data_IF_673264943387
#
_entry.id   IF_673264943387
#
_cell.length_a   1.000
_cell.length_b   1.000
_cell.length_c   1.000
_cell.angle_alpha   90.00
_cell.angle_beta   90.00
_cell.angle_gamma   90.00
#
_symmetry.space_group_name_H-M   'P 1'
#
loop_
_entity.id
_entity.type
_entity.pdbx_description
1 polymer ?
#
# COMPACT_ATOMS: atom_id res chain seq x y z
N UNK A 1 -6.65 2.04 22.82
CA UNK A 1 -6.10 1.94 21.12
C UNK A 1 -5.10 1.03 20.89
N UNK A 2 -4.07 1.27 21.33
CA UNK A 2 -3.11 0.20 20.71
C UNK A 2 -2.88 -1.03 21.52
N UNK A 3 -3.04 -1.35 22.92
CA UNK A 3 -3.30 -2.09 23.86
C UNK A 3 -4.50 -3.24 23.18
N UNK A 4 -5.72 -2.50 23.23
CA UNK A 4 -6.74 -3.60 22.26
C UNK A 4 -6.60 -3.96 20.83
N UNK A 5 -5.47 -3.41 20.28
CA UNK A 5 -5.37 -3.80 19.32
C UNK A 5 -4.19 -5.36 19.44
N UNK A 6 -3.47 -4.88 20.21
CA UNK A 6 -2.60 -5.88 20.63
C UNK A 6 -2.99 -7.41 21.21
N UNK A 7 -4.23 -6.92 21.79
CA UNK A 7 -5.31 -8.38 22.62
C UNK A 7 -5.41 -9.04 20.85
N UNK A 8 -6.14 -8.37 20.26
CA UNK A 8 -6.64 -8.83 19.16
C UNK A 8 -5.59 -9.83 18.18
N UNK A 9 -4.90 -8.92 18.17
CA UNK A 9 -3.58 -9.57 17.52
C UNK A 9 -3.01 -10.57 17.59
N UNK A 10 -2.81 -10.85 19.31
CA UNK A 10 -2.37 -12.20 19.73
C UNK A 10 -3.22 -13.02 19.56
N UNK A 11 -4.36 -12.80 19.63
CA UNK A 11 -5.55 -14.08 19.25
C UNK A 11 -5.17 -14.50 17.85
N UNK A 12 -5.07 -13.53 16.86
CA UNK A 12 -5.10 -13.77 15.93
C UNK A 12 -3.80 -14.93 15.02
N UNK A 13 -3.14 -14.52 15.94
CA UNK A 13 -1.95 -15.31 15.47
C UNK A 13 -1.71 -16.78 16.29
N UNK A 14 -2.04 -16.81 17.51
CA UNK A 14 -2.68 -18.12 18.01
C UNK A 14 -3.43 -19.12 17.16
N UNK A 15 -4.79 -18.73 16.56
CA UNK A 15 -5.69 -19.20 16.08
C UNK A 15 -4.56 -19.79 14.62
N UNK A 16 -4.33 -18.53 13.75
CA UNK A 16 -3.53 -19.00 12.86
C UNK A 16 -2.56 -20.22 13.21
N UNK A 17 -1.57 -20.25 14.19
CA UNK A 17 -0.36 -21.05 14.03
C UNK A 17 -1.43 -22.67 14.36
N UNK A 18 -2.06 -22.73 15.26
CA UNK A 18 -2.90 -23.92 15.34
C UNK A 18 -3.51 -24.65 13.92
N UNK A 19 -4.22 -23.53 12.75
CA UNK A 19 -4.37 -23.64 11.64
C UNK A 19 -3.43 -24.10 10.87
N UNK A 20 -2.40 -23.07 10.96
CA UNK A 20 -1.15 -23.81 9.93
C UNK A 20 -0.47 -25.43 10.58
N UNK A 21 -0.64 -25.92 12.15
CA UNK A 21 -0.27 -27.05 12.53
C UNK A 21 -1.23 -28.05 11.95
N UNK A 22 -2.31 -27.95 11.68
CA UNK A 22 -3.51 -28.71 10.91
C UNK A 22 -2.88 -28.88 9.20
N UNK A 23 -2.18 -27.86 8.86
CA UNK A 23 -1.86 -28.21 7.54
C UNK A 23 -0.20 -28.56 7.35
N UNK A 24 0.13 -29.04 8.84
CA UNK A 24 1.42 -29.82 8.09
C UNK A 24 2.84 -28.56 8.64
N UNK A 25 1.93 -27.43 8.80
CA UNK A 25 3.11 -26.19 8.87
C UNK A 25 3.17 -25.96 10.51
N UNK A 26 4.52 -25.81 11.14
CA UNK A 26 4.56 -25.91 12.45
C UNK A 26 5.69 -25.34 12.61
N UNK A 27 6.74 -24.55 11.70
CA UNK A 27 7.74 -23.55 11.91
C UNK A 27 6.97 -21.94 11.76
N UNK A 28 7.89 -21.07 12.44
CA UNK A 28 7.56 -19.67 11.56
C UNK A 28 7.68 -19.07 10.38
N UNK A 29 6.56 -18.78 10.20
CA UNK A 29 6.37 -18.42 8.46
C UNK A 29 7.70 -16.93 8.01
N UNK A 30 8.78 -17.84 7.46
CA UNK A 30 9.40 -16.01 7.24
C UNK A 30 9.08 -15.23 6.04
N UNK A 31 9.21 -13.66 6.56
CA UNK A 31 8.53 -12.87 5.81
C UNK A 31 9.59 -12.31 4.61
N UNK A 32 9.18 -11.90 3.70
CA UNK A 32 10.22 -11.40 2.76
C UNK A 32 10.67 -10.03 3.65
N UNK A 33 11.94 -9.32 2.53
CA UNK A 33 12.62 -8.17 3.35
C UNK A 33 11.51 -7.07 3.01
N UNK A 34 11.66 -6.60 4.35
CA UNK A 34 10.43 -5.35 4.18
C UNK A 34 11.63 -3.83 4.72
N UNK A 35 12.60 -3.72 4.70
CA UNK A 35 13.03 -3.28 5.55
C UNK A 35 12.95 -1.87 4.74
N UNK A 36 12.72 -1.66 3.54
CA UNK A 36 12.50 -0.71 3.03
C UNK A 36 10.71 -0.06 2.58
N UNK A 37 10.32 0.74 1.90
CA UNK A 37 9.27 1.44 1.45
C UNK A 37 9.28 0.77 -0.27
N UNK A 38 10.40 0.58 -0.76
CA UNK A 38 10.73 -0.32 -1.88
C UNK A 38 10.45 -1.40 -2.25
N UNK A 39 11.29 -2.73 -0.97
CA UNK A 39 11.11 -3.88 -1.02
C UNK A 39 9.62 -4.19 -0.06
N UNK A 40 8.96 -3.51 0.44
CA UNK A 40 7.78 -3.60 0.93
C UNK A 40 6.85 -3.89 -0.54
N UNK A 41 7.09 -2.33 -0.90
CA UNK A 41 6.06 -2.64 -2.18
C UNK A 41 6.32 -3.78 -3.35
N UNK A 42 7.44 -4.00 -3.15
CA UNK A 42 7.70 -5.15 -4.47
C UNK A 42 7.49 -6.24 -3.96
N UNK A 43 7.56 -7.04 -2.69
CA UNK A 43 7.36 -7.95 -1.96
C UNK A 43 5.30 -7.99 -2.24
N UNK A 44 4.73 -7.43 -2.56
CA UNK A 44 3.14 -7.02 -2.51
C UNK A 44 3.06 -7.43 -3.75
N UNK A 45 3.84 -7.17 -5.09
CA UNK A 45 3.60 -6.85 -6.07
C UNK A 45 3.77 -5.62 -6.85
N UNK A 46 3.73 -4.27 -6.48
CA UNK A 46 3.46 -3.32 -6.90
C UNK A 46 4.43 -2.89 -7.85
N UNK A 47 4.36 -2.79 -9.27
CA UNK A 47 5.06 -2.17 -10.35
C UNK A 47 5.29 -0.89 -10.21
N UNK A 48 6.29 -0.19 -9.00
CA UNK A 48 6.07 1.18 -9.27
C UNK A 48 6.94 1.89 -9.60
N UNK A 49 7.63 1.41 -10.94
CA UNK A 49 8.07 2.04 -12.38
C UNK A 49 6.87 2.60 -12.76
N UNK A 50 6.29 1.55 -12.83
CA UNK A 50 4.94 1.86 -14.28
C UNK A 50 3.66 2.97 -13.39
N UNK A 51 3.67 2.60 -12.04
CA UNK A 51 2.95 3.79 -11.76
C UNK A 51 3.36 4.59 -11.30
N UNK A 52 4.62 5.03 -10.67
CA UNK A 52 4.85 6.50 -10.97
C UNK A 52 5.19 6.85 -12.53
N UNK A 53 5.51 5.88 -13.92
CA UNK A 53 5.45 7.30 -14.87
C UNK A 53 3.96 7.18 -14.79
N UNK A 54 3.21 6.32 -14.73
CA UNK A 54 1.43 6.93 -15.62
C UNK A 54 1.28 7.91 -14.67
N UNK A 55 1.46 8.24 -13.23
CA UNK A 55 0.91 9.39 -12.41
C UNK A 55 1.73 10.87 -13.01
N UNK A 56 3.29 10.68 -13.48
CA UNK A 56 3.94 11.57 -13.62
C UNK A 56 3.43 12.57 -15.52
N UNK A 57 2.99 11.75 -16.09
CA UNK A 57 2.10 11.74 -17.09
C UNK A 57 0.96 12.38 -16.95
N UNK A 58 0.03 11.75 -15.77
CA UNK A 58 -1.21 12.34 -15.43
C UNK A 58 -0.90 13.38 -15.16
N UNK A 59 -0.12 14.00 -14.07
CA UNK A 59 0.55 15.21 -13.52
C UNK A 59 0.33 16.18 -14.71
N UNK A 60 1.30 15.93 -15.54
CA UNK A 60 2.10 16.71 -16.56
C UNK A 60 1.24 16.98 -17.52
N UNK A 61 0.27 15.81 -18.15
CA UNK A 61 -1.20 16.24 -19.07
C UNK A 61 -2.54 16.96 -18.97
N UNK A 62 -2.99 16.19 -17.76
CA UNK A 62 -4.38 16.22 -17.13
C UNK A 62 -4.61 17.54 -16.20
N UNK A 63 -3.58 17.71 -15.26
CA UNK A 63 -3.53 18.93 -14.09
C UNK A 63 -3.47 20.11 -14.75
N UNK A 64 -2.54 20.68 -15.92
CA UNK A 64 -2.85 21.74 -16.17
C UNK A 64 -3.66 22.08 -17.09
N UNK A 65 -4.58 21.15 -17.89
CA UNK A 65 -6.43 21.13 -18.38
C UNK A 65 -7.40 21.29 -17.66
N UNK A 66 -7.03 21.10 -16.66
CA UNK A 66 -7.98 21.23 -15.18
C UNK A 66 -7.71 22.68 -14.85
N UNK A 67 -6.17 23.16 -14.64
CA UNK A 67 -6.31 24.63 -14.21
C UNK A 67 -6.97 25.59 -15.19
N UNK A 68 -6.23 25.41 -16.76
CA UNK A 68 -7.05 26.22 -17.76
C UNK A 68 -8.65 26.18 -17.93
N UNK A 69 -9.14 24.91 -17.56
CA UNK A 69 -10.46 25.01 -17.09
C UNK A 69 -11.11 25.35 -16.32
N UNK A 70 -10.38 25.55 -15.16
CA UNK A 70 -11.03 26.27 -13.97
C UNK A 70 -10.71 27.70 -14.25
N UNK A 71 -9.09 28.24 -14.49
CA UNK A 71 -9.25 29.55 -14.97
C UNK A 71 -10.14 30.34 -15.96
N UNK A 72 -10.65 29.59 -16.90
CA UNK A 72 -11.74 29.84 -18.19
C UNK A 72 -13.09 29.96 -17.62
N UNK A 73 -12.98 29.43 -16.46
CA UNK A 73 -14.68 29.34 -15.35
C UNK A 73 -14.58 30.01 -14.73
N UNK A 74 -13.66 31.06 -14.10
CA UNK A 74 -13.58 31.96 -12.81
C UNK A 74 -13.34 30.81 -11.85
N UNK A 75 -13.21 29.79 -11.70
CA UNK A 75 -12.78 29.25 -10.67
C UNK A 75 -11.90 29.09 -10.25
N UNK A 76 -10.46 29.28 -10.09
CA UNK A 76 -8.93 29.45 -10.08
C UNK A 76 -8.51 30.89 -10.74
N UNK A 77 -7.56 31.65 -9.60
CA UNK A 77 -7.52 32.91 -10.04
C UNK A 77 -5.86 32.53 -10.56
N UNK A 78 -5.62 33.57 -10.95
CA UNK A 78 -4.54 33.61 -12.21
C UNK A 78 -3.06 33.25 -11.52
#
# INVERSE_FOLDING_TARGET
MLGSAMDKAADARTKLARLLATKGITHEIPLPDISTKEKAQKAIGLNMQQINAEKQDFLKTVVPQWEDQARKNGLLSQ
#
